data_IF_469625945893
#
_entry.id   IF_469625945893
#
_cell.length_a   1.000
_cell.length_b   1.000
_cell.length_c   1.000
_cell.angle_alpha   90.00
_cell.angle_beta   90.00
_cell.angle_gamma   90.00
#
_symmetry.space_group_name_H-M   'P 1'
#
loop_
_entity.id
_entity.type
_entity.pdbx_description
1 polymer ?
#
# COMPACT_ATOMS: atom_id res chain seq x y z
N UNK A 1 -5.50 37.24 4.59
CA UNK A 1 -4.77 36.70 3.86
C UNK A 1 -3.88 35.52 5.11
N UNK A 2 -4.31 34.42 4.54
CA UNK A 2 -3.90 32.78 5.41
C UNK A 2 -2.30 33.33 5.42
N UNK A 3 -2.24 31.97 6.48
CA UNK A 3 -0.42 31.91 6.93
C UNK A 3 0.14 31.17 5.48
N UNK A 4 -0.58 30.45 4.83
CA UNK A 4 -0.19 29.73 3.50
C UNK A 4 0.33 30.65 2.63
N UNK A 5 -0.72 31.59 2.46
CA UNK A 5 -0.35 33.08 1.31
C UNK A 5 0.76 33.41 1.67
N UNK A 6 1.38 33.86 2.59
CA UNK A 6 2.14 34.66 3.69
C UNK A 6 3.78 33.87 3.38
N UNK A 7 3.45 32.41 3.57
CA UNK A 7 4.90 31.92 3.12
C UNK A 7 4.93 31.86 1.99
N UNK A 8 4.21 31.64 0.84
CA UNK A 8 4.45 31.50 -0.31
C UNK A 8 4.77 32.79 -1.36
N UNK A 9 4.17 34.42 -0.54
CA UNK A 9 5.04 35.50 -0.88
C UNK A 9 6.62 35.78 -0.68
N UNK A 10 6.53 35.00 0.83
CA UNK A 10 8.21 35.28 1.34
C UNK A 10 9.16 33.99 0.27
N UNK A 11 8.87 33.00 -0.09
CA UNK A 11 9.23 32.02 -1.15
C UNK A 11 9.87 33.01 -2.47
N UNK A 12 8.34 33.13 -2.93
CA UNK A 12 8.72 34.41 -4.16
C UNK A 12 9.19 35.29 -4.13
N UNK A 13 9.76 35.77 -2.90
CA UNK A 13 10.51 37.39 -3.18
C UNK A 13 11.70 36.99 -2.59
N UNK A 14 11.67 35.71 -2.70
CA UNK A 14 13.81 35.79 -2.09
C UNK A 14 13.72 34.52 -3.17
N UNK A 15 13.27 34.18 -4.12
CA UNK A 15 13.95 33.51 -5.73
C UNK A 15 13.67 34.84 -6.29
N UNK A 16 14.90 35.13 -7.16
CA UNK A 16 15.44 35.76 -8.52
C UNK A 16 14.28 36.30 -9.48
N UNK A 17 13.86 36.77 -10.50
CA UNK A 17 12.73 36.89 -11.16
C UNK A 17 13.44 36.51 -12.10
N UNK A 18 14.56 35.78 -12.57
CA UNK A 18 15.18 35.55 -14.07
C UNK A 18 15.31 33.40 -13.61
N UNK A 19 14.81 33.09 -12.95
CA UNK A 19 15.30 32.00 -12.24
C UNK A 19 14.03 31.21 -12.00
N UNK A 20 12.58 31.63 -12.38
CA UNK A 20 10.81 31.30 -12.24
C UNK A 20 10.60 31.20 -13.61
N UNK A 21 11.18 29.82 -13.74
CA UNK A 21 10.49 29.03 -15.30
C UNK A 21 8.61 29.05 -14.78
N UNK A 22 8.04 29.71 -15.71
CA UNK A 22 6.61 29.62 -15.91
C UNK A 22 6.28 28.06 -15.97
N UNK A 23 5.27 27.48 -15.21
CA UNK A 23 4.72 25.89 -14.75
C UNK A 23 4.58 25.66 -15.83
N UNK A 24 3.88 25.98 -17.13
CA UNK A 24 4.24 25.38 -18.26
C UNK A 24 5.18 25.55 -19.26
N UNK A 25 6.20 26.41 -19.32
CA UNK A 25 7.49 25.70 -19.87
C UNK A 25 8.12 25.01 -18.93
N UNK A 26 8.64 24.94 -17.80
CA UNK A 26 9.09 23.90 -17.11
C UNK A 26 8.77 22.73 -17.45
N UNK A 27 7.13 22.55 -17.65
CA UNK A 27 6.82 21.25 -18.09
C UNK A 27 6.73 20.42 -19.45
N UNK A 28 7.01 21.65 -20.04
CA UNK A 28 7.25 21.29 -21.65
C UNK A 28 8.88 20.62 -21.80
N UNK A 29 10.08 20.72 -21.30
CA UNK A 29 11.18 20.54 -21.55
C UNK A 29 11.30 19.16 -20.68
N UNK A 30 10.88 18.17 -20.01
CA UNK A 30 11.15 17.29 -19.42
C UNK A 30 10.50 16.40 -20.68
N UNK A 31 11.80 15.70 -20.58
CA UNK A 31 11.59 14.29 -21.55
C UNK A 31 10.29 12.90 -20.83
N UNK A 32 9.76 12.70 -21.44
CA UNK A 32 8.64 11.32 -20.85
C UNK A 32 8.73 10.54 -21.90
N UNK A 33 9.88 10.05 -22.57
CA UNK A 33 9.63 9.16 -23.06
C UNK A 33 10.54 8.04 -22.62
N UNK A 34 10.32 7.88 -21.06
CA UNK A 34 10.87 6.39 -20.55
C UNK A 34 9.77 5.03 -21.01
N UNK A 35 10.39 4.21 -20.55
CA UNK A 35 9.84 2.63 -21.07
C UNK A 35 8.30 2.89 -20.35
N UNK A 36 7.61 2.07 -20.64
CA UNK A 36 6.70 1.59 -20.32
C UNK A 36 6.28 0.32 -19.83
N UNK A 37 6.81 -0.25 -20.82
CA UNK A 37 6.12 -1.87 -20.81
C UNK A 37 7.74 -2.69 -20.81
N UNK A 38 8.63 -3.10 -19.83
CA UNK A 38 9.90 -4.00 -19.74
C UNK A 38 9.90 -5.57 -20.13
N UNK A 39 8.74 -5.66 -21.08
CA UNK A 39 8.83 -7.32 -21.08
C UNK A 39 7.76 -7.67 -22.00
N UNK A 40 7.54 -8.56 -22.13
CA UNK A 40 6.28 -9.59 -22.40
C UNK A 40 6.04 -10.88 -21.66
N UNK A 41 6.08 -10.16 -20.46
CA UNK A 41 5.46 -11.20 -19.03
C UNK A 41 4.01 -11.39 -19.27
N UNK A 42 3.41 -13.13 -19.24
CA UNK A 42 2.37 -13.26 -18.88
C UNK A 42 1.94 -12.76 -17.60
N UNK A 43 0.33 -12.56 -17.22
CA UNK A 43 0.06 -12.48 -16.13
C UNK A 43 0.58 -13.37 -14.80
N UNK A 44 0.31 -14.60 -15.60
CA UNK A 44 1.39 -15.50 -14.25
C UNK A 44 2.51 -15.20 -13.77
N UNK A 45 3.49 -14.94 -15.06
CA UNK A 45 4.79 -14.85 -15.22
C UNK A 45 4.92 -13.03 -14.31
N UNK A 46 4.30 -12.61 -14.17
CA UNK A 46 4.27 -11.25 -13.45
C UNK A 46 3.76 -11.55 -12.03
N UNK A 47 2.70 -12.19 -11.63
CA UNK A 47 2.58 -12.66 -10.33
C UNK A 47 3.37 -14.08 -9.43
N UNK A 48 4.10 -14.24 -10.69
CA UNK A 48 5.41 -14.98 -9.49
C UNK A 48 6.47 -14.09 -9.15
N UNK A 49 7.29 -12.96 -10.16
CA UNK A 49 7.56 -12.10 -9.82
C UNK A 49 7.62 -10.65 -8.96
N UNK A 50 6.11 -10.63 -9.06
CA UNK A 50 5.43 -9.96 -7.55
C UNK A 50 5.78 -11.03 -6.11
N UNK A 51 5.48 -11.83 -5.81
CA UNK A 51 5.57 -12.76 -4.72
C UNK A 51 6.89 -12.92 -4.70
N UNK A 52 7.59 -13.42 -5.47
CA UNK A 52 9.23 -13.38 -5.46
C UNK A 52 9.77 -12.71 -4.50
N UNK A 53 9.75 -11.14 -5.41
CA UNK A 53 10.07 -9.63 -4.73
C UNK A 53 9.76 -8.78 -3.42
N UNK A 54 7.98 -9.56 -3.29
CA UNK A 54 7.73 -8.83 -1.94
C UNK A 54 8.34 -10.33 -0.78
N UNK A 55 8.59 -11.53 -1.29
CA UNK A 55 9.17 -12.25 -0.46
C UNK A 55 10.69 -12.10 0.29
N UNK A 56 11.56 -10.96 -0.73
CA UNK A 56 12.99 -10.97 -0.90
C UNK A 56 13.19 -9.64 0.25
N UNK A 57 11.74 -8.91 0.54
CA UNK A 57 11.30 -7.64 0.99
C UNK A 57 10.95 -8.29 2.37
N UNK A 58 10.52 -9.68 2.65
CA UNK A 58 10.12 -10.30 3.76
C UNK A 58 8.82 -9.44 3.90
N UNK A 59 7.69 -9.76 3.12
CA UNK A 59 6.44 -10.28 2.78
C UNK A 59 6.09 -11.88 3.22
N UNK A 60 5.06 -12.06 3.71
CA UNK A 60 4.53 -13.71 3.41
C UNK A 60 3.74 -13.58 2.23
N UNK A 61 3.63 -14.28 1.15
CA UNK A 61 3.35 -14.47 0.27
C UNK A 61 2.37 -15.42 0.49
N UNK A 62 0.90 -15.31 -0.02
CA UNK A 62 0.12 -16.71 -0.34
C UNK A 62 -0.76 -16.45 -1.47
N UNK A 63 -1.40 -17.66 -1.97
CA UNK A 63 -1.97 -17.03 -2.85
C UNK A 63 -3.26 -18.56 -2.68
N UNK A 64 -4.63 -18.16 -3.35
CA UNK A 64 -5.79 -18.52 -3.63
C UNK A 64 -6.74 -18.39 -4.52
N UNK A 65 -7.28 -18.93 -4.79
CA UNK A 65 -8.67 -18.44 -5.57
C UNK A 65 -9.53 -17.66 -4.74
N UNK A 66 -10.77 -17.01 -5.38
CA UNK A 66 -11.72 -16.32 -4.84
C UNK A 66 -12.68 -17.28 -3.28
N UNK A 67 -13.00 -18.48 -3.75
CA UNK A 67 -13.61 -19.21 -3.03
C UNK A 67 -12.85 -19.54 -1.45
N UNK A 68 -11.26 -19.95 -1.91
CA UNK A 68 -10.51 -20.14 -0.72
C UNK A 68 -10.06 -19.30 -0.11
N UNK A 69 -10.25 -17.74 0.07
CA UNK A 69 -10.13 -16.40 0.18
C UNK A 69 -10.52 -16.60 1.24
N UNK A 70 -11.83 -16.93 2.16
CA UNK A 70 -12.32 -16.82 3.77
C UNK A 70 -11.37 -17.60 4.44
N UNK A 71 -10.93 -18.89 4.16
CA UNK A 71 -10.67 -19.83 4.95
C UNK A 71 -9.09 -19.49 4.97
N UNK A 72 -8.37 -19.28 3.72
CA UNK A 72 -6.92 -18.50 3.77
C UNK A 72 -7.42 -17.35 5.01
N UNK A 73 -7.56 -16.49 4.79
CA UNK A 73 -7.96 -15.09 5.83
C UNK A 73 -7.60 -15.28 7.26
N UNK A 74 -9.18 -16.75 7.57
CA UNK A 74 -9.01 -17.15 8.89
C UNK A 74 -7.95 -18.20 9.46
N UNK A 75 -7.57 -18.68 8.70
CA UNK A 75 -6.17 -19.42 9.17
C UNK A 75 -4.94 -18.43 9.43
N UNK A 76 -4.82 -17.45 8.57
CA UNK A 76 -3.68 -16.62 8.97
C UNK A 76 -3.55 -15.63 9.84
N UNK A 77 -5.24 -15.07 10.63
CA UNK A 77 -5.91 -14.19 11.66
C UNK A 77 -5.51 -15.54 12.92
N UNK A 78 -5.90 -16.41 12.72
CA UNK A 78 -5.88 -18.00 13.95
C UNK A 78 -4.29 -18.08 14.24
N UNK A 79 -3.24 -18.08 12.73
CA UNK A 79 -2.11 -18.54 13.25
C UNK A 79 -1.09 -17.23 13.70
N UNK A 80 -2.03 -16.16 13.75
CA UNK A 80 -1.02 -14.86 14.57
C UNK A 80 -2.13 -14.89 15.45
N UNK A 81 -3.05 -15.19 16.14
CA UNK A 81 -3.66 -15.38 17.61
C UNK A 81 -4.35 -14.06 17.31
N UNK A 82 -4.64 -13.22 16.69
CA UNK A 82 -5.72 -12.25 15.91
C UNK A 82 -6.75 -12.44 16.68
N UNK A 83 -7.39 -11.63 17.62
CA UNK A 83 -8.67 -11.28 18.33
C UNK A 83 -9.14 -10.35 18.03
N UNK A 84 -9.00 -9.83 17.52
CA UNK A 84 -9.29 -7.86 16.88
C UNK A 84 -8.92 -8.11 15.48
N UNK A 85 -9.47 -7.56 14.46
CA UNK A 85 -9.65 -7.44 13.26
C UNK A 85 -9.94 -6.01 12.44
N UNK A 86 -9.21 -4.86 12.41
CA UNK A 86 -9.36 -3.85 11.87
C UNK A 86 -9.80 -4.05 10.30
N UNK A 87 -10.94 -3.51 10.09
CA UNK A 87 -11.63 -2.87 8.74
C UNK A 87 -11.64 -2.38 8.22
N UNK A 88 -11.47 -1.81 6.72
CA UNK A 88 -11.91 -0.82 6.26
C UNK A 88 -13.77 -0.62 5.72
N UNK A 89 -14.48 0.50 6.03
CA UNK A 89 -15.69 0.57 6.24
C UNK A 89 -16.46 -0.12 4.56
N UNK A 90 -15.72 -0.44 3.39
CA UNK A 90 -16.05 -1.45 2.15
C UNK A 90 -15.40 -2.74 2.16
N UNK A 91 -14.75 -2.78 2.98
CA UNK A 91 -14.24 -4.80 2.87
C UNK A 91 -15.50 -5.31 2.73
N UNK A 92 -14.89 -6.33 1.48
CA UNK A 92 -15.96 -7.10 1.50
C UNK A 92 -16.20 -8.27 2.51
N UNK A 93 -17.14 -7.85 2.91
CA UNK A 93 -17.92 -8.75 4.36
C UNK A 93 -17.56 -10.39 4.71
N UNK A 94 -17.49 -10.71 2.84
CA UNK A 94 -17.99 -12.39 2.78
C UNK A 94 -16.32 -12.92 3.11
N UNK A 95 -15.15 -11.70 3.40
CA UNK A 95 -13.56 -11.92 3.39
C UNK A 95 -13.33 -12.38 4.81
N UNK A 96 -14.19 -12.25 5.64
CA UNK A 96 -13.80 -12.65 6.86
C UNK A 96 -14.71 -13.58 7.25
N UNK A 97 -15.79 -14.14 6.55
CA UNK A 97 -16.89 -14.54 7.12
C UNK A 97 -16.43 -15.92 7.85
N UNK A 98 -15.21 -16.59 7.90
CA UNK A 98 -15.08 -17.74 8.40
C UNK A 98 -13.41 -17.39 9.41
N UNK A 99 -13.74 -16.18 9.82
CA UNK A 99 -12.59 -15.53 11.19
C UNK A 99 -13.30 -15.76 11.92
N UNK A 100 -13.04 -16.66 13.22
CA UNK A 100 -13.02 -16.25 14.47
C UNK A 100 -12.51 -14.62 15.00
N UNK A 101 -13.10 -14.03 14.59
CA UNK A 101 -12.38 -12.51 15.46
C UNK A 101 -13.29 -11.26 15.40
N UNK A 102 -13.46 -10.50 16.38
CA UNK A 102 -13.89 -9.41 16.65
C UNK A 102 -13.75 -8.11 15.12
N UNK A 103 -14.63 -7.94 14.66
CA UNK A 103 -14.37 -7.02 12.99
C UNK A 103 -14.72 -5.46 14.30
N UNK A 104 -13.25 -4.85 14.27
CA UNK A 104 -13.01 -2.93 14.51
C UNK A 104 -13.33 -3.00 13.35
N UNK A 105 -14.23 -1.94 13.41
CA UNK A 105 -14.64 -0.76 12.07
C UNK A 105 -13.55 0.41 12.14
N UNK A 106 -13.15 1.35 11.04
CA UNK A 106 -12.25 2.26 11.02
C UNK A 106 -13.47 3.54 11.48
N UNK A 107 -12.82 4.76 12.63
CA UNK A 107 -13.65 5.45 12.93
C UNK A 107 -13.10 6.53 13.04
N UNK A 108 -12.75 7.96 12.25
CA UNK A 108 -12.91 9.58 11.94
C UNK A 108 -12.05 9.82 13.74
N UNK A 109 -12.50 9.38 15.02
CA UNK A 109 -12.36 9.61 16.06
C UNK A 109 -11.40 8.58 16.89
N UNK A 110 -11.35 7.37 16.02
CA UNK A 110 -10.39 6.21 17.22
C UNK A 110 -9.05 7.04 16.79
N UNK A 111 -8.41 6.63 18.21
CA UNK A 111 -7.14 7.23 18.77
C UNK A 111 -5.62 6.54 17.98
N UNK A 112 -4.74 6.87 17.71
CA UNK A 112 -3.49 5.73 17.80
C UNK A 112 -3.44 4.81 19.06
N UNK A 113 -3.40 5.06 20.03
CA UNK A 113 -3.68 3.71 20.78
C UNK A 113 -5.00 2.84 20.45
N UNK A 114 -5.70 3.20 20.39
CA UNK A 114 -6.68 2.55 20.03
C UNK A 114 -7.28 1.52 18.68
N UNK A 115 -6.19 2.30 17.67
CA UNK A 115 -5.93 1.44 16.36
C UNK A 115 -4.34 0.43 16.78
N UNK A 116 -3.40 1.06 17.96
CA UNK A 116 -2.57 0.02 17.82
C UNK A 116 -2.89 -1.05 19.38
N UNK A 117 -4.02 -1.04 19.83
CA UNK A 117 -4.51 -2.54 20.32
C UNK A 117 -4.76 -3.50 19.52
N UNK A 118 -5.34 -3.03 18.45
CA UNK A 118 -6.01 -4.18 17.46
C UNK A 118 -4.89 -5.16 16.91
N UNK A 119 -5.10 -6.20 17.09
CA UNK A 119 -3.79 -7.23 16.50
C UNK A 119 -3.46 -7.44 14.78
N UNK A 120 -4.30 -6.85 14.09
CA UNK A 120 -4.66 -6.95 12.65
C UNK A 120 -5.25 -6.56 12.00
N UNK A 121 -4.76 -5.92 10.78
CA UNK A 121 -6.21 -5.02 9.83
C UNK A 121 -5.92 -5.87 8.55
N UNK A 122 -7.21 -5.93 7.95
CA UNK A 122 -6.90 -6.63 6.55
C UNK A 122 -7.68 -5.75 5.62
N UNK A 123 -6.58 -5.35 4.45
CA UNK A 123 -7.55 -4.34 3.53
C UNK A 123 -7.79 -4.88 2.07
N UNK A 124 -7.69 -4.11 1.03
CA UNK A 124 -7.67 -4.75 -0.64
C UNK A 124 -6.29 -3.67 -0.80
N UNK A 125 -6.16 -3.23 -2.17
CA UNK A 125 -5.18 -2.27 -2.38
C UNK A 125 -5.75 -1.70 -3.54
N UNK A 126 -4.97 -0.92 -4.17
CA UNK A 126 -5.41 -0.04 -5.41
C UNK A 126 -4.64 -0.90 -6.51
N UNK A 127 -3.59 -1.53 -6.73
CA UNK A 127 -2.88 -2.30 -7.48
C UNK A 127 -1.40 -2.63 -7.03
N UNK A 128 -0.36 -3.40 -7.31
CA UNK A 128 0.47 -3.82 -7.40
C UNK A 128 1.55 -4.00 -8.53
N UNK A 129 2.95 -3.52 -7.97
CA UNK A 129 3.83 -3.43 -8.79
C UNK A 129 4.73 -4.64 -8.68
N UNK A 130 4.79 -5.47 -10.04
CA UNK A 130 5.84 -6.62 -9.77
C UNK A 130 6.89 -6.40 -9.74
N UNK A 131 7.81 -5.50 -10.91
CA UNK A 131 9.11 -5.57 -10.62
C UNK A 131 9.54 -5.24 -9.68
N UNK A 132 8.99 -3.86 -8.61
CA UNK A 132 9.66 -3.78 -7.32
C UNK A 132 8.93 -4.33 -6.30
N UNK A 133 7.70 -5.32 -6.64
CA UNK A 133 7.62 -5.78 -4.96
C UNK A 133 6.45 -4.93 -4.43
N UNK A 134 5.78 -4.10 -5.05
CA UNK A 134 5.39 -3.08 -4.01
C UNK A 134 3.44 -3.33 -4.19
N UNK A 135 3.03 -2.61 -3.21
CA UNK A 135 1.35 -2.73 -3.09
C UNK A 135 1.31 -0.96 -3.26
N UNK A 136 0.25 -0.66 -3.50
CA UNK A 136 -0.46 1.02 -3.66
C UNK A 136 -1.32 0.64 -2.99
N UNK A 137 -1.84 1.66 -1.90
CA UNK A 137 -2.69 1.67 -1.30
C UNK A 137 -2.79 3.18 -1.68
N UNK A 138 -4.33 3.81 -2.16
CA UNK A 138 -4.43 5.30 -2.45
C UNK A 138 -5.87 5.66 -1.59
N UNK A 139 -6.11 5.09 -0.32
CA UNK A 139 -7.32 5.48 0.31
C UNK A 139 -8.35 4.99 0.18
N UNK A 140 -8.66 3.90 -0.94
CA UNK A 140 -10.29 3.71 -1.69
C UNK A 140 -10.31 2.85 -0.25
N UNK A 141 -12.21 2.71 -0.46
CA UNK A 141 -12.97 2.45 0.55
C UNK A 141 -12.68 1.28 1.42
N UNK A 142 -11.71 -0.19 0.21
CA UNK A 142 -11.48 -1.35 1.02
C UNK A 142 -10.18 -1.52 2.08
N UNK A 143 -9.49 -0.63 1.48
CA UNK A 143 -7.92 -0.07 2.28
C UNK A 143 -8.17 1.00 3.00
N UNK A 144 -9.29 2.08 3.10
CA UNK A 144 -9.58 2.88 4.09
C UNK A 144 -8.27 3.84 4.41
N UNK A 145 -8.47 4.77 5.88
CA UNK A 145 -7.34 6.28 5.97
C UNK A 145 -5.76 4.76 5.73
N UNK A 146 -4.93 5.95 5.32
CA UNK A 146 -3.51 5.75 6.00
C UNK A 146 -3.17 5.14 7.26
N UNK A 147 -4.02 5.60 8.42
CA UNK A 147 -3.39 5.45 9.48
C UNK A 147 -3.90 3.78 9.66
N UNK A 148 -4.93 3.27 9.56
CA UNK A 148 -5.04 2.15 9.74
C UNK A 148 -3.81 1.07 9.34
N UNK A 149 -3.06 1.12 8.12
CA UNK A 149 -2.42 0.24 7.31
C UNK A 149 -1.09 0.50 8.39
N UNK A 150 -0.79 1.78 9.19
CA UNK A 150 0.72 2.58 9.89
C UNK A 150 0.79 1.93 11.29
N UNK A 151 -0.19 1.86 11.46
CA UNK A 151 -0.45 1.56 13.39
C UNK A 151 -0.69 0.29 13.91
N UNK A 152 -1.20 -0.70 13.33
CA UNK A 152 -1.42 -2.06 13.78
C UNK A 152 -0.46 -2.84 13.05
N UNK A 153 0.35 -3.92 14.26
CA UNK A 153 1.78 -4.39 14.28
C UNK A 153 1.54 -5.62 12.82
N UNK A 154 0.63 -6.04 12.33
CA UNK A 154 0.45 -7.17 11.64
C UNK A 154 -0.74 -6.76 10.35
N UNK A 155 -0.50 -6.49 9.15
CA UNK A 155 -1.19 -6.31 8.28
C UNK A 155 -1.49 -7.19 6.70
N UNK A 156 -2.68 -7.64 6.53
CA UNK A 156 -2.90 -8.32 5.38
C UNK A 156 -3.53 -7.92 4.69
N UNK A 157 -2.91 -8.05 3.14
CA UNK A 157 -3.04 -6.96 1.81
C UNK A 157 -3.71 -7.88 0.65
N UNK A 158 -4.96 -8.21 0.79
CA UNK A 158 -5.78 -8.70 -0.66
C UNK A 158 -5.21 -7.80 -1.76
N UNK A 159 -4.37 -8.73 -2.90
CA UNK A 159 -4.20 -8.36 -4.00
C UNK A 159 -4.98 -9.09 -4.83
N UNK A 160 -5.73 -8.59 -6.17
CA UNK A 160 -6.62 -9.43 -7.21
C UNK A 160 -5.55 -9.43 -8.42
N UNK A 161 -5.52 -10.53 -9.11
CA UNK A 161 -4.65 -10.65 -9.77
C UNK A 161 -5.35 -11.52 -11.13
N UNK A 162 -5.47 -11.14 -12.31
CA UNK A 162 -4.15 -9.89 -13.16
C UNK A 162 -4.88 -8.27 -12.77
N UNK A 163 -5.88 -8.55 -12.22
CA UNK A 163 -6.82 -7.29 -12.43
C UNK A 163 -6.23 -6.05 -11.50
N UNK A 164 -5.49 -6.21 -10.24
CA UNK A 164 -4.22 -5.05 -9.93
C UNK A 164 -3.12 -5.08 -10.07
N UNK A 165 -2.86 -5.96 -10.68
CA UNK A 165 -1.50 -6.36 -10.97
C UNK A 165 -0.86 -5.88 -12.22
N UNK A 166 0.33 -5.04 -12.38
CA UNK A 166 1.06 -4.00 -13.13
C UNK A 166 2.58 -4.29 -12.84
N UNK A 167 3.34 -4.91 -14.21
CA UNK A 167 4.63 -4.87 -14.57
C UNK A 167 5.30 -3.86 -13.85
N UNK A 168 5.50 -2.96 -14.39
CA UNK A 168 6.48 -1.30 -14.20
C UNK A 168 5.49 -0.30 -13.15
N UNK A 169 6.41 0.79 -12.72
CA UNK A 169 6.20 1.65 -11.95
C UNK A 169 5.64 2.73 -12.91
N UNK A 170 5.96 2.87 -14.47
CA UNK A 170 5.38 3.47 -15.06
C UNK A 170 3.48 3.41 -15.78
N UNK A 171 3.29 2.18 -15.61
CA UNK A 171 2.39 1.55 -15.72
C UNK A 171 1.20 1.90 -14.84
N UNK A 172 1.84 1.90 -13.15
CA UNK A 172 1.09 1.80 -11.90
C UNK A 172 0.80 3.51 -11.89
N UNK A 173 1.73 4.53 -12.41
CA UNK A 173 1.34 5.75 -12.46
C UNK A 173 0.33 6.38 -13.18
N UNK A 174 -0.15 5.47 -14.67
CA UNK A 174 -0.94 5.48 -15.63
C UNK A 174 -2.31 5.27 -14.79
N UNK A 175 -2.48 4.48 -13.61
CA UNK A 175 -3.55 3.69 -13.23
C UNK A 175 -4.03 4.85 -12.14
N UNK A 176 -2.80 5.30 -11.58
CA UNK A 176 -3.00 6.32 -9.93
C UNK A 176 -3.73 7.38 -10.20
N UNK A 177 -4.52 8.22 -9.28
CA UNK A 177 -5.11 9.16 -9.09
C UNK A 177 -3.93 10.40 -8.20
N UNK A 178 -2.94 11.14 -8.73
CA UNK A 178 -1.65 11.47 -8.00
C UNK A 178 -2.20 12.40 -7.27
N UNK A 179 -3.62 13.20 -7.37
CA UNK A 179 -4.15 14.15 -6.55
C UNK A 179 -4.74 13.13 -4.58
N UNK A 180 -4.82 12.11 -4.54
CA UNK A 180 -5.10 11.34 -3.56
C UNK A 180 -3.83 10.64 -3.15
N UNK A 181 -4.15 10.67 -1.47
CA UNK A 181 -3.15 9.89 -0.87
C UNK A 181 -2.66 8.70 -1.36
N UNK A 182 -1.15 8.60 -1.42
CA UNK A 182 -1.38 7.75 -2.16
C UNK A 182 0.07 6.79 -1.03
N UNK A 183 0.64 5.48 -0.39
CA UNK A 183 0.73 5.01 0.31
C UNK A 183 1.33 3.59 -0.83
N UNK A 184 3.34 3.86 -1.05
CA UNK A 184 3.71 2.22 -1.56
C UNK A 184 4.50 1.57 -0.79
N UNK A 185 4.16 0.40 -0.40
CA UNK A 185 4.33 -0.46 0.64
C UNK A 185 5.11 -1.75 -0.11
N UNK A 186 6.80 -1.75 0.23
CA UNK A 186 7.74 -2.59 -0.28
C UNK A 186 7.97 -3.51 0.78
N UNK A 187 7.42 -4.72 1.38
CA UNK A 187 7.76 -5.45 2.46
C UNK A 187 7.11 -4.71 4.19
N UNK A 188 7.36 -5.52 4.99
CA UNK A 188 7.01 -4.88 6.23
C UNK A 188 8.27 -3.95 6.63
N UNK A 189 7.31 -2.92 7.52
CA UNK A 189 8.40 -1.53 8.45
C UNK A 189 9.52 -2.43 8.10
N UNK A 190 10.61 -1.73 7.78
CA UNK A 190 12.11 -1.81 8.78
C UNK A 190 13.40 -0.44 8.05
N UNK A 191 13.71 0.27 8.94
CA UNK A 191 14.77 0.80 8.82
C UNK A 191 15.61 0.67 9.47
N UNK A 192 17.07 0.77 8.40
CA UNK A 192 18.15 -0.08 8.42
C UNK A 192 18.94 1.50 8.20
N UNK A 193 18.59 2.92 7.25
CA UNK A 193 19.60 4.09 7.11
C UNK A 193 20.22 5.03 7.86
N UNK A 194 19.72 4.68 9.37
CA UNK A 194 19.82 5.78 10.46
C UNK A 194 20.49 5.44 10.90
N UNK A 195 20.33 4.11 11.89
CA UNK A 195 20.98 3.75 12.93
C UNK A 195 21.86 2.01 12.84
N UNK A 196 22.20 1.81 11.25
CA UNK A 196 23.34 1.22 10.96
C UNK A 196 22.36 -0.23 11.35
N UNK A 197 21.55 -0.50 12.37
CA UNK A 197 21.02 -2.07 12.84
C UNK A 197 19.35 -1.48 12.51
N UNK A 198 18.78 -2.79 11.74
CA UNK A 198 17.75 -2.63 11.75
C UNK A 198 16.86 -2.87 12.60
N UNK A 199 16.01 -1.34 12.55
CA UNK A 199 14.85 -1.35 13.94
C UNK A 199 13.29 -1.67 12.88
N UNK A 200 13.12 -2.55 13.17
CA UNK A 200 11.39 -3.03 13.10
C UNK A 200 10.40 -2.74 13.61
N UNK A 201 9.27 -2.28 12.88
CA UNK A 201 7.96 -1.20 13.49
C UNK A 201 7.69 0.74 13.65
N UNK A 202 8.93 0.90 13.22
CA UNK A 202 9.08 2.46 13.11
C UNK A 202 7.91 3.05 12.54
N UNK A 203 7.94 2.89 11.28
CA UNK A 203 6.95 3.53 10.15
C UNK A 203 5.65 2.45 9.67
N UNK A 204 5.10 1.22 10.27
CA UNK A 204 4.44 0.68 10.00
C UNK A 204 4.29 -1.17 10.40
N UNK A 205 3.50 -1.70 9.91
CA UNK A 205 3.48 -3.39 10.79
C UNK A 205 4.80 -3.89 10.32
N UNK A 206 5.15 -4.43 11.31
CA UNK A 206 6.45 -5.30 11.50
C UNK A 206 6.31 -6.67 10.88
N UNK A 207 4.59 -7.12 10.56
CA UNK A 207 4.62 -8.28 9.69
C UNK A 207 3.42 -8.37 8.47
N UNK A 208 3.92 -8.33 7.37
CA UNK A 208 3.26 -7.94 6.14
C UNK A 208 2.74 -9.65 5.63
N UNK A 209 1.50 -9.15 5.37
CA UNK A 209 1.08 -10.98 4.98
C UNK A 209 0.29 -10.24 3.45
N UNK A 210 0.45 -11.00 2.17
CA UNK A 210 0.32 -10.41 1.02
C UNK A 210 -0.76 -11.71 0.17
N UNK A 211 -2.03 -11.46 0.09
CA UNK A 211 -2.43 -12.76 -0.11
C UNK A 211 -2.85 -12.71 -2.00
N UNK A 212 -2.71 -12.99 -3.03
CA UNK A 212 -2.64 -13.24 -4.27
C UNK A 212 -4.23 -13.96 -4.52
N UNK A 213 -4.87 -13.29 -5.26
CA UNK A 213 -6.14 -13.96 -5.54
C UNK A 213 -6.73 -14.01 -6.68
N UNK A 214 -7.22 -15.33 -7.39
CA UNK A 214 -7.01 -15.71 -9.13
C UNK A 214 -6.11 -15.52 -9.64
N UNK A 215 -4.69 -15.97 -9.44
CA UNK A 215 -4.10 -16.90 -10.21
C UNK A 215 -3.33 -17.89 -9.54
N UNK A 216 -3.52 -18.92 -10.15
CA UNK A 216 -2.98 -20.46 -10.12
C UNK A 216 -2.11 -20.16 -11.49
#
# INVERSE_FOLDING_TARGET
VSSKDRILARIRRALPEAERPSGAEAAGDIPRDYLHVHGDRTPAESADLLAANLSEYRAKVHRTDGAGLPALLARLLAARGARTVLVPPALPAHWLAAADATLVRDRAESTPYELDAVDSVVTGCALAVAETGTIVLDGGPDQGRRRITLVPDHHICVVSVPEQLVDSVPQALARLDPTRPLTWISGPSATSDIELDRVEGVHGPRTLEVVLVGAQ
#
